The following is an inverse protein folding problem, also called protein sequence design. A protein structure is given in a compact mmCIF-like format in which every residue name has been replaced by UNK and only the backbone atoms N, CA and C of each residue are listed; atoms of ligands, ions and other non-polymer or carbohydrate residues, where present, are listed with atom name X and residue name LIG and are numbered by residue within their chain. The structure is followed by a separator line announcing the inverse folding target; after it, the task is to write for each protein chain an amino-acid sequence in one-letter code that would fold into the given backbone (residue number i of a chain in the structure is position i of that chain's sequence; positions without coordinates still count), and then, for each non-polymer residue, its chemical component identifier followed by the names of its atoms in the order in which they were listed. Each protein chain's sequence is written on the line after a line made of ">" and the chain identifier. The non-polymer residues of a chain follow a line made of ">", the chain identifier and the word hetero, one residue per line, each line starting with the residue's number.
data_IF_052593636863
#
_entry.id   IF_052593636863
#
_cell.length_a   1.000
_cell.length_b   1.000
_cell.length_c   1.000
_cell.angle_alpha   90.00
_cell.angle_beta   90.00
_cell.angle_gamma   90.00
#
_symmetry.space_group_name_H-M   'P 1'
#
loop_
_entity.id
_entity.type
_entity.pdbx_description
1 polymer ?
#
# COMPACT_ATOMS: atom_id res chain seq x y z
N UNK A 1 13.39 0.82 2.00
CA UNK A 1 12.38 1.12 0.75
C UNK A 1 11.20 1.00 1.20
N UNK A 2 10.08 1.93 1.19
CA UNK A 2 8.51 1.91 1.38
C UNK A 2 7.64 1.74 0.39
N UNK A 3 6.50 0.47 0.38
CA UNK A 3 5.60 0.38 -0.18
C UNK A 3 4.22 1.06 0.33
N UNK A 4 3.70 1.98 -0.75
CA UNK A 4 2.20 2.40 -0.32
C UNK A 4 1.15 2.39 -1.05
N UNK A 5 0.04 2.17 -0.64
CA UNK A 5 -1.24 1.63 -1.18
C UNK A 5 -1.93 2.66 -1.05
N UNK A 6 -2.80 3.49 -1.99
CA UNK A 6 -3.61 4.55 -1.61
C UNK A 6 -5.07 3.87 -1.93
N UNK A 7 -5.58 3.97 -0.88
CA UNK A 7 -7.29 2.83 -1.22
C UNK A 7 -8.35 4.59 -1.42
N UNK A 8 -9.04 4.55 -2.46
CA UNK A 8 -10.32 5.29 -2.59
C UNK A 8 -11.52 5.23 -1.53
N UNK A 9 -11.41 3.61 -1.33
CA UNK A 9 -12.87 3.32 0.09
C UNK A 9 -11.92 3.61 1.50
N UNK A 10 -13.21 3.88 2.18
CA UNK A 10 -12.99 3.17 3.49
C UNK A 10 -13.04 1.88 4.29
N UNK A 11 -13.72 1.25 3.13
CA UNK A 11 -13.78 -0.15 3.51
C UNK A 11 -12.35 -0.65 4.38
N UNK A 12 -12.52 -1.27 4.84
CA UNK A 12 -11.63 -2.36 6.31
C UNK A 12 -11.00 -3.77 4.92
N UNK A 13 -9.82 -3.38 4.14
CA UNK A 13 -9.45 -4.23 3.88
C UNK A 13 -9.10 -5.51 4.87
N UNK A 14 -9.30 -6.85 4.10
CA UNK A 14 -9.99 -8.08 5.31
C UNK A 14 -8.41 -8.57 5.70
N UNK A 15 -7.75 -8.60 6.52
CA UNK A 15 -6.66 -9.16 6.75
C UNK A 15 -6.41 -10.41 5.92
N UNK A 16 -7.45 -11.35 7.17
CA UNK A 16 -7.57 -12.54 6.65
C UNK A 16 -7.68 -12.91 5.13
N UNK A 17 -7.86 -12.40 4.54
CA UNK A 17 -7.72 -12.59 3.04
C UNK A 17 -7.18 -12.18 2.48
N UNK A 18 -6.31 -11.00 3.07
CA UNK A 18 -4.89 -10.73 2.72
C UNK A 18 -3.61 -11.92 2.90
N UNK A 19 -3.71 -12.52 3.74
CA UNK A 19 -2.89 -13.67 4.07
C UNK A 19 -3.43 -15.06 3.45
N UNK A 20 -4.48 -14.79 3.33
CA UNK A 20 -4.91 -16.74 2.16
C UNK A 20 -4.69 -16.18 0.98
N UNK A 21 -4.49 -14.89 0.14
CA UNK A 21 -3.87 -14.53 -1.49
C UNK A 21 -2.69 -14.71 -0.92
N UNK A 22 -1.70 -14.71 -0.27
CA UNK A 22 -0.44 -14.60 -0.32
C UNK A 22 0.12 -15.87 -0.12
N UNK A 23 -0.45 -16.78 0.84
CA UNK A 23 -0.71 -17.99 0.56
C UNK A 23 -0.60 -18.84 -0.38
N UNK A 24 -1.47 -18.35 -1.10
CA UNK A 24 -2.42 -19.08 -2.74
C UNK A 24 -1.25 -18.58 -3.57
N UNK A 25 -0.43 -17.53 -3.35
CA UNK A 25 0.43 -17.42 -4.47
C UNK A 25 2.06 -17.64 -3.67
N UNK A 26 1.79 -18.76 -2.68
CA UNK A 26 3.41 -19.77 -2.13
C UNK A 26 3.90 -18.51 -1.10
N UNK A 27 3.10 -17.53 -0.49
CA UNK A 27 4.39 -17.13 0.19
C UNK A 27 3.36 -16.54 1.26
N UNK A 28 4.14 -17.84 2.44
CA UNK A 28 3.63 -18.16 3.52
C UNK A 28 3.59 -16.92 4.43
N UNK A 29 2.67 -16.17 5.39
CA UNK A 29 3.16 -15.74 5.87
C UNK A 29 2.10 -15.77 7.53
N UNK A 30 2.61 -15.53 9.07
CA UNK A 30 1.63 -15.41 9.76
C UNK A 30 1.21 -14.09 10.20
N UNK A 31 0.01 -13.39 9.83
CA UNK A 31 -0.48 -12.23 10.33
C UNK A 31 -1.03 -11.59 11.65
N UNK A 32 0.11 -10.40 12.48
CA UNK A 32 0.02 -10.28 13.47
C UNK A 32 -0.84 -8.69 13.68
N UNK A 33 -1.88 -8.45 13.71
CA UNK A 33 -2.35 -7.69 13.82
C UNK A 33 -3.41 -6.45 14.99
N UNK A 34 -3.18 -5.03 15.24
CA UNK A 34 -3.94 -4.60 16.24
C UNK A 34 -5.02 -3.79 15.55
N UNK A 35 -5.62 -2.85 16.60
CA UNK A 35 -6.90 -2.10 15.94
C UNK A 35 -7.41 -1.23 16.62
N UNK A 36 -8.46 -0.43 16.61
CA UNK A 36 -9.12 -0.04 17.33
C UNK A 36 -10.57 -0.27 16.94
N UNK A 37 -11.41 0.96 17.49
CA UNK A 37 -13.45 1.13 16.95
C UNK A 37 -13.63 1.20 15.17
N UNK A 38 -11.79 1.88 14.88
CA UNK A 38 -12.03 2.42 13.18
C UNK A 38 -11.37 0.90 12.52
N UNK A 39 -11.04 -0.36 13.45
CA UNK A 39 -10.27 -1.48 12.34
C UNK A 39 -9.27 -1.35 12.69
N UNK A 40 -8.18 -2.55 12.34
CA UNK A 40 -7.15 -2.71 12.47
C UNK A 40 -6.30 -1.45 11.66
N UNK A 41 -5.46 -1.25 12.83
CA UNK A 41 -4.21 0.40 12.13
C UNK A 41 -2.81 -0.18 12.25
N UNK A 42 -2.50 -1.48 12.68
CA UNK A 42 -0.96 -1.41 12.56
C UNK A 42 -0.78 -3.09 12.81
N UNK A 43 0.10 -4.13 12.40
CA UNK A 43 0.92 -5.30 12.74
C UNK A 43 2.07 -5.48 11.78
N UNK A 44 2.28 -6.88 11.63
CA UNK A 44 3.05 -7.62 11.19
C UNK A 44 2.65 -8.52 10.05
N UNK A 45 3.36 -8.79 8.91
CA UNK A 45 3.18 -9.81 8.05
C UNK A 45 4.89 -10.76 8.47
N UNK A 46 4.52 -12.06 9.16
CA UNK A 46 5.74 -12.31 9.67
C UNK A 46 5.62 -13.76 8.40
N UNK A 47 7.10 -13.98 7.97
CA UNK A 47 7.80 -14.92 7.29
C UNK A 47 8.33 -16.05 7.90
N UNK A 48 8.45 -17.23 7.33
CA UNK A 48 9.45 -18.38 7.62
C UNK A 48 10.51 -17.67 7.65
N UNK A 49 11.74 -18.03 8.99
CA UNK A 49 13.52 -17.15 8.96
C UNK A 49 13.10 -16.46 9.73
N UNK A 50 11.74 -15.70 10.15
CA UNK A 50 12.03 -15.25 11.14
C UNK A 50 11.77 -12.98 11.07
N UNK A 51 11.73 -13.02 9.89
CA UNK A 51 11.45 -11.79 9.34
C UNK A 51 10.31 -11.37 9.48
N UNK A 52 9.72 -10.19 9.59
CA UNK A 52 8.59 -9.28 9.79
C UNK A 52 8.46 -8.32 8.85
N UNK A 53 7.34 -8.18 8.20
CA UNK A 53 6.80 -6.81 7.30
C UNK A 53 6.14 -6.20 8.26
N UNK A 54 6.20 -4.80 8.56
CA UNK A 54 5.62 -4.08 9.27
C UNK A 54 4.70 -3.12 8.34
N UNK A 55 3.39 -3.55 8.97
CA UNK A 55 1.95 -3.02 8.22
C UNK A 55 1.40 -1.95 9.18
N UNK A 56 0.90 -0.47 8.49
CA UNK A 56 0.26 0.24 9.20
C UNK A 56 -0.88 0.91 8.09
N UNK A 57 -2.04 1.13 8.61
CA UNK A 57 -3.11 1.85 8.13
C UNK A 57 -3.55 2.79 8.52
N UNK A 58 -3.71 3.86 7.75
CA UNK A 58 -3.90 5.16 8.42
C UNK A 58 -5.08 5.61 7.04
N UNK A 59 -6.73 6.53 7.95
CA UNK A 59 -7.28 6.94 7.29
C UNK A 59 -7.13 8.41 7.90
N UNK A 60 -7.16 8.86 6.41
CA UNK A 60 -7.71 10.24 5.87
C UNK A 60 -7.83 11.12 6.81
N UNK A 61 -9.66 11.00 6.74
CA UNK A 61 -9.96 11.78 7.75
C UNK A 61 -9.99 11.81 9.39
N UNK A 62 -9.30 10.56 10.09
CA UNK A 62 -9.16 10.62 11.55
C UNK A 62 -7.79 10.95 11.83
N UNK A 63 -6.64 10.74 10.18
CA UNK A 63 -5.25 10.98 11.27
C UNK A 63 -4.79 12.12 9.99
N UNK A 64 -5.63 12.82 9.67
CA UNK A 64 -5.45 14.05 9.35
C UNK A 64 -4.19 13.99 8.04
N UNK A 65 -4.60 13.21 7.40
CA UNK A 65 -3.34 13.12 6.03
C UNK A 65 -3.43 14.09 5.18
N UNK A 66 -4.55 15.21 4.91
CA UNK A 66 -4.77 15.82 3.80
C UNK A 66 -3.46 16.64 3.10
N UNK A 67 -2.13 17.09 4.05
CA UNK A 67 -1.67 17.77 3.49
C UNK A 67 -0.16 16.87 3.07
N UNK A 68 -0.43 15.69 3.62
CA UNK A 68 0.96 14.60 2.92
C UNK A 68 0.18 13.99 1.32
N UNK A 69 -1.40 14.01 1.61
CA UNK A 69 -1.94 13.40 0.26
C UNK A 69 -1.44 14.36 -0.84
N UNK A 70 -1.78 15.62 -0.68
CA UNK A 70 -1.48 17.05 -1.32
C UNK A 70 -0.39 17.35 -1.54
N UNK A 71 0.60 16.51 -1.22
CA UNK A 71 2.15 16.54 -1.28
C UNK A 71 2.65 15.59 -1.99
N UNK A 72 2.48 14.59 -2.29
CA UNK A 72 2.07 13.37 -3.29
C UNK A 72 1.52 13.66 -4.78
N UNK A 73 0.70 14.52 -4.36
CA UNK A 73 -0.54 14.79 -5.84
C UNK A 73 0.62 15.79 -6.26
N UNK A 74 0.74 16.99 -6.00
CA UNK A 74 1.84 17.75 -6.15
C UNK A 74 3.47 17.44 -7.14
N UNK A 75 3.78 16.37 -6.52
CA UNK A 75 4.66 15.12 -6.75
C UNK A 75 4.64 14.86 -8.24
N UNK A 76 3.26 13.86 -8.64
CA UNK A 76 3.00 13.20 -9.44
C UNK A 76 2.35 14.25 -10.77
N UNK A 77 1.83 15.40 -10.08
CA UNK A 77 1.71 16.48 -11.19
C UNK A 77 2.79 17.18 -12.09
N UNK A 78 3.96 17.10 -11.38
CA UNK A 78 5.39 17.37 -12.07
C UNK A 78 6.01 16.12 -12.99
N UNK A 79 5.40 14.82 -13.25
CA UNK A 79 5.89 13.76 -14.14
C UNK A 79 4.81 14.00 -15.50
N UNK A 80 6.19 13.93 -16.60
CA UNK A 80 5.46 13.85 -17.70
C UNK A 80 4.98 12.46 -17.69
N UNK A 81 4.09 12.09 -17.72
CA UNK A 81 2.94 11.07 -17.92
C UNK A 81 1.53 11.34 -18.28
N UNK A 82 0.94 10.06 -18.94
CA UNK A 82 -0.77 10.59 -19.97
C UNK A 82 -1.31 10.13 -18.35
N UNK A 83 -0.82 9.10 -17.48
CA UNK A 83 -1.41 9.31 -16.33
C UNK A 83 -0.77 9.91 -14.67
N UNK A 84 -0.33 11.20 -15.08
CA UNK A 84 -0.41 12.02 -13.99
C UNK A 84 -1.70 13.02 -13.99
N UNK A 85 -2.71 12.89 -14.63
CA UNK A 85 -3.84 13.93 -13.86
C UNK A 85 -4.69 13.07 -13.38
N UNK A 86 -4.73 11.65 -13.76
CA UNK A 86 -5.75 10.45 -13.36
C UNK A 86 -5.36 10.18 -11.72
N UNK A 87 -4.03 10.36 -11.75
CA UNK A 87 -2.86 9.69 -10.53
C UNK A 87 -3.24 10.79 -9.36
N UNK A 88 -2.84 12.08 -9.60
CA UNK A 88 -3.10 13.14 -8.91
C UNK A 88 -4.20 13.12 -8.43
N UNK A 89 -5.33 13.12 -9.01
CA UNK A 89 -6.40 12.82 -8.38
C UNK A 89 -6.66 11.91 -7.62
N UNK A 90 -6.42 10.89 -8.31
CA UNK A 90 -6.01 9.76 -7.17
C UNK A 90 -5.41 9.65 -5.87
N UNK A 91 -4.72 10.02 -5.53
CA UNK A 91 -3.78 10.79 -4.70
C UNK A 91 -4.82 11.23 -3.63
N UNK A 92 -5.64 12.76 -4.28
CA UNK A 92 -6.27 13.84 -3.40
C UNK A 92 -7.42 12.98 -2.94
N UNK A 93 -7.74 11.98 -3.25
CA UNK A 93 -9.07 11.23 -3.39
C UNK A 93 -9.22 9.74 -2.50
N UNK A 94 -7.48 9.78 -2.10
CA UNK A 94 -7.19 8.89 -1.12
C UNK A 94 -7.97 9.28 0.30
N UNK A 95 -8.93 7.76 0.50
CA UNK A 95 -9.29 7.42 2.12
C UNK A 95 -8.35 6.79 2.80
N UNK A 96 -7.90 5.86 2.59
CA UNK A 96 -7.11 5.30 3.09
C UNK A 96 -5.43 5.18 3.16
N UNK A 97 -4.37 4.92 3.63
CA UNK A 97 -2.90 4.74 2.99
C UNK A 97 -2.54 3.74 4.17
N UNK A 98 -2.17 2.74 3.11
CA UNK A 98 -1.89 1.15 3.81
C UNK A 98 -0.18 1.26 3.62
N UNK A 99 0.59 1.29 4.62
CA UNK A 99 2.59 1.40 4.40
C UNK A 99 2.94 -0.08 4.91
N UNK A 100 3.89 -0.01 3.63
CA UNK A 100 4.52 -1.17 3.97
C UNK A 100 5.99 -1.09 4.60
N UNK A 101 6.52 -1.82 5.62
CA UNK A 101 7.67 -1.65 5.47
C UNK A 101 8.48 -3.26 5.74
N UNK A 102 9.55 -3.12 4.64
CA UNK A 102 10.37 -4.61 4.97
C UNK A 102 11.57 -4.11 6.09
N UNK A 103 11.89 -5.40 6.65
CA UNK A 103 13.30 -5.23 7.36
C UNK A 103 14.38 -4.90 6.23
N UNK A 104 15.32 -4.22 6.76
CA UNK A 104 16.53 -3.40 5.81
C UNK A 104 17.57 -4.71 5.36
N UNK A 105 17.17 -5.70 5.31
CA UNK A 105 18.34 -7.02 5.24
C UNK A 105 17.52 -7.86 4.56
N UNK A 106 16.09 -7.79 4.69
CA UNK A 106 15.21 -9.22 3.61
C UNK A 106 14.63 -8.54 2.21
N UNK A 107 14.89 -9.46 1.39
CA UNK A 107 14.90 -9.49 0.30
C UNK A 107 13.28 -10.16 0.25
N UNK A 108 11.69 -9.32 0.39
CA UNK A 108 10.89 -9.54 0.18
C UNK A 108 9.54 -8.70 -0.65
N UNK A 109 10.59 -8.19 -1.95
CA UNK A 109 10.14 -7.79 -3.03
C UNK A 109 8.80 -8.39 -3.89
N UNK A 110 8.72 -9.79 -3.92
CA UNK A 110 7.47 -10.60 -4.30
C UNK A 110 6.36 -10.46 -3.54
N UNK A 111 6.73 -10.68 -2.18
CA UNK A 111 5.99 -10.44 -0.85
C UNK A 111 4.94 -9.01 -1.10
N UNK A 112 5.88 -8.21 -0.81
CA UNK A 112 5.74 -6.78 -0.70
C UNK A 112 4.86 -6.31 -1.92
N UNK A 113 5.08 -6.53 -2.93
CA UNK A 113 4.56 -6.26 -4.42
C UNK A 113 2.99 -6.83 -4.73
N UNK A 114 2.93 -8.62 -3.95
CA UNK A 114 1.28 -9.48 -3.78
C UNK A 114 0.76 -8.61 -2.68
N UNK A 115 1.49 -7.96 -1.52
CA UNK A 115 0.04 -7.24 -0.87
C UNK A 115 -0.19 -6.03 -1.54
N UNK A 116 0.51 -5.43 -1.81
CA UNK A 116 0.07 -4.14 -2.59
C UNK A 116 -1.04 -4.48 -3.68
N UNK A 117 -0.99 -5.23 -4.43
CA UNK A 117 -1.82 -5.40 -5.60
C UNK A 117 -3.31 -6.00 -4.62
N UNK A 118 -3.13 -6.75 -3.75
CA UNK A 118 -4.35 -7.17 -3.22
C UNK A 118 -4.77 -6.22 -1.92
N UNK A 119 -4.03 -5.30 -2.05
CA UNK A 119 -4.82 -3.99 -1.15
C UNK A 119 -5.48 -2.78 -1.75
N UNK A 120 -4.87 -2.79 -2.60
CA UNK A 120 -4.97 -1.74 -4.17
C UNK A 120 -6.24 -2.59 -4.91
N UNK A 121 -6.58 -3.74 -5.05
CA UNK A 121 -7.68 -4.25 -5.64
C UNK A 121 -9.22 -4.16 -4.81
N UNK A 122 -8.81 -4.44 -3.47
CA UNK A 122 -9.56 -4.40 -1.91
C UNK A 122 -10.33 -3.24 -1.52
N UNK A 123 -9.21 -2.09 -2.49
CA UNK A 123 -9.62 -0.67 -1.93
C UNK A 123 -9.73 0.27 -3.06
N UNK A 124 -10.02 -0.26 -4.23
CA UNK A 124 -10.19 0.74 -5.45
C UNK A 124 -8.75 1.76 -5.99
N UNK A 125 -7.75 0.96 -5.31
CA UNK A 125 -5.97 2.13 -4.79
C UNK A 125 -5.37 1.92 -5.88
N UNK A 126 -4.40 2.61 -5.92
CA UNK A 126 -3.09 2.82 -6.36
C UNK A 126 -1.81 2.17 -5.94
N UNK A 127 -0.62 1.89 -5.92
CA UNK A 127 0.53 1.66 -5.33
C UNK A 127 1.66 2.32 -5.35
N UNK A 128 2.46 2.83 -4.53
CA UNK A 128 3.76 3.42 -5.08
C UNK A 128 4.62 2.47 -4.22
N UNK A 129 6.46 2.45 -5.02
CA UNK A 129 7.14 1.72 -4.13
C UNK A 129 8.18 2.86 -4.82
N UNK A 130 8.98 3.01 -3.37
CA UNK A 130 10.22 3.97 -3.50
C UNK A 130 11.22 3.74 -4.07
N UNK A 131 11.76 4.74 -5.38
CA UNK A 131 12.50 4.28 -6.53
C UNK A 131 12.46 3.61 -7.60
N UNK A 132 10.96 3.42 -7.79
CA UNK A 132 10.42 2.77 -8.90
C UNK A 132 9.45 3.47 -9.50
N UNK A 133 8.67 3.96 -8.58
CA UNK A 133 7.21 4.82 -8.84
C UNK A 133 5.72 3.65 -8.77
N UNK A 134 4.65 4.63 -9.41
CA UNK A 134 3.43 4.27 -9.40
C UNK A 134 2.82 2.97 -10.08
N UNK A 135 2.04 2.47 -9.68
CA UNK A 135 1.07 1.04 -10.48
C UNK A 135 -0.21 1.33 -9.98
N UNK A 136 -0.94 0.75 -11.00
CA UNK A 136 -2.40 0.23 -10.99
C UNK A 136 -2.51 -0.89 -9.73
N UNK A 137 -3.59 -1.37 -8.97
CA UNK A 137 -4.03 -2.13 -8.40
C UNK A 137 -3.65 -3.69 -9.96
N UNK A 138 -3.98 -3.73 -10.41
CA UNK A 138 -3.41 -4.97 -11.53
C UNK A 138 -1.53 -4.62 -11.54
N UNK A 139 -0.73 -3.83 -10.93
CA UNK A 139 0.54 -3.91 -11.03
C UNK A 139 0.96 -3.18 -12.02
N UNK A 140 0.44 -2.41 -13.38
CA UNK A 140 0.61 -1.66 -14.63
C UNK A 140 1.48 -0.83 -13.68
N UNK A 141 2.67 -0.35 -14.33
CA UNK A 141 3.48 0.89 -14.16
C UNK A 141 2.61 2.19 -14.40
N UNK A 142 2.01 3.03 -13.92
CA UNK A 142 1.63 4.41 -14.47
C UNK A 142 2.91 5.42 -14.51
N UNK A 143 3.67 5.45 -13.92
CA UNK A 143 4.59 6.24 -13.50
C UNK A 143 6.04 5.80 -13.14
N UNK A 144 7.06 6.08 -13.61
CA UNK A 144 8.52 5.74 -13.19
C UNK A 144 8.51 6.96 -12.46
N UNK A 145 9.82 6.38 -10.94
CA UNK A 145 10.25 7.45 -10.75
C UNK A 145 11.73 7.98 -10.88
N UNK A 146 11.90 7.46 -11.79
CA UNK A 146 13.46 7.44 -13.01
C UNK A 146 13.24 8.67 -13.71
#
# INVERSE_FOLDING_TARGET
>A
MWYRVFGRSESEPPLAALAEHLHAAGLPVEPHFKGDDLGWTSGELRVPGGAAVKVERYLTDADDLRDDLNAYAAEVETRDSPHSGALMQHAIQTKQLVTLEPPADADLDSLLVAACKFLAAATDGVYQIDGRGWFSGAGMLLISEQ
#
